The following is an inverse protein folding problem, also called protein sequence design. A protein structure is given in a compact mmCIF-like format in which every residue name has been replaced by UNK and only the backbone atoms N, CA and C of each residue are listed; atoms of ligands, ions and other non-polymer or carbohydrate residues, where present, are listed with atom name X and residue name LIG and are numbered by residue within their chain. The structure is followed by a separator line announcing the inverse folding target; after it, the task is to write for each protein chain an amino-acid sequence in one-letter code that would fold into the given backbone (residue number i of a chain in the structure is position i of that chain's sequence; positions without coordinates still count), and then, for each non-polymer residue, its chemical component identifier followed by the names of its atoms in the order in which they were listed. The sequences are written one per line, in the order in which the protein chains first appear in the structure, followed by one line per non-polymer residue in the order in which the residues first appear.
data_IF_873845046470
#
_entry.id   IF_873845046470
#
_cell.length_a   1.000
_cell.length_b   1.000
_cell.length_c   1.000
_cell.angle_alpha   90.00
_cell.angle_beta   90.00
_cell.angle_gamma   90.00
#
_symmetry.space_group_name_H-M   'P 1'
#
loop_
_entity.id
_entity.type
_entity.pdbx_description
1 polymer ?
#
# COMPACT_ATOMS: atom_id res chain seq x y z
N UNK A 1 5.66 12.14 -16.42
CA UNK A 1 5.27 10.89 -15.95
C UNK A 1 3.47 10.41 -16.54
N UNK A 2 3.05 9.74 -17.13
CA UNK A 2 1.43 10.02 -16.66
C UNK A 2 0.87 8.87 -15.65
N UNK A 3 -0.16 8.78 -15.01
CA UNK A 3 -1.09 7.65 -14.47
C UNK A 3 -0.71 6.67 -14.38
N UNK A 4 -0.85 6.02 -15.70
CA UNK A 4 -0.65 5.01 -15.75
C UNK A 4 0.47 4.23 -15.86
N UNK A 5 1.95 5.27 -16.05
CA UNK A 5 3.15 4.75 -15.89
C UNK A 5 3.35 4.75 -14.51
N UNK A 6 2.55 5.37 -13.40
CA UNK A 6 2.98 5.61 -12.11
C UNK A 6 2.44 4.56 -11.54
N UNK A 7 1.36 4.20 -11.95
CA UNK A 7 0.69 2.73 -11.70
C UNK A 7 1.22 1.65 -11.92
N UNK A 8 2.35 1.55 -12.97
CA UNK A 8 2.70 0.45 -13.69
C UNK A 8 3.96 0.59 -12.89
N UNK A 9 4.91 1.68 -11.94
CA UNK A 9 5.58 1.21 -11.25
C UNK A 9 5.39 0.53 -9.74
N UNK A 10 4.26 1.39 -9.70
CA UNK A 10 3.95 0.54 -8.25
C UNK A 10 3.55 -0.91 -8.26
N UNK A 11 2.47 -0.79 -9.22
CA UNK A 11 2.73 -2.46 -9.83
C UNK A 11 3.59 -3.63 -9.77
N UNK A 12 4.20 -3.02 -9.97
CA UNK A 12 6.18 -3.76 -10.25
C UNK A 12 6.63 -3.61 -8.85
N UNK A 13 6.30 -2.53 -8.23
CA UNK A 13 6.98 -2.81 -7.03
C UNK A 13 6.38 -3.36 -6.11
N UNK A 14 5.24 -3.56 -6.08
CA UNK A 14 4.41 -4.45 -5.06
C UNK A 14 4.42 -6.02 -5.00
N UNK A 15 4.37 -6.22 -6.62
CA UNK A 15 5.21 -7.90 -7.12
C UNK A 15 6.54 -8.19 -6.87
N UNK A 16 7.54 -7.14 -6.46
CA UNK A 16 8.64 -7.45 -6.23
C UNK A 16 8.79 -7.58 -4.16
N UNK A 17 8.46 -6.79 -4.05
CA UNK A 17 8.19 -6.69 -2.42
C UNK A 17 7.38 -8.50 -1.93
N UNK A 18 6.49 -8.66 -2.37
CA UNK A 18 5.78 -9.88 -2.32
C UNK A 18 6.30 -11.30 -2.68
N UNK A 19 7.25 -11.08 -3.65
CA UNK A 19 8.33 -11.88 -3.86
C UNK A 19 9.64 -12.25 -2.94
N UNK A 20 9.95 -11.45 -1.70
CA UNK A 20 10.69 -11.67 -0.89
C UNK A 20 10.26 -12.61 0.37
N UNK A 21 10.89 -13.51 0.47
CA UNK A 21 10.83 -14.30 1.94
C UNK A 21 11.16 -13.76 2.86
N UNK A 22 10.32 -13.28 3.67
CA UNK A 22 11.34 -12.78 4.99
C UNK A 22 11.36 -14.18 6.12
N UNK A 23 12.14 -14.57 6.36
CA UNK A 23 12.33 -15.63 7.65
C UNK A 23 13.63 -15.15 8.28
N UNK A 24 12.70 -15.07 9.72
CA UNK A 24 13.26 -15.22 10.62
C UNK A 24 13.28 -16.73 11.62
N UNK A 25 14.19 -17.37 12.64
CA UNK A 25 14.23 -18.29 13.37
C UNK A 25 12.85 -19.61 12.80
N UNK A 26 13.34 -20.11 11.99
CA UNK A 26 12.29 -20.82 11.19
C UNK A 26 10.63 -20.58 10.76
N UNK A 27 10.44 -19.54 10.42
CA UNK A 27 9.19 -19.32 10.11
C UNK A 27 9.40 -18.23 8.82
N UNK A 28 8.70 -18.35 7.76
CA UNK A 28 8.47 -18.13 6.65
C UNK A 28 7.31 -17.05 6.61
N UNK A 29 7.30 -15.59 6.30
CA UNK A 29 6.48 -14.71 6.59
C UNK A 29 6.45 -14.38 5.17
N UNK A 30 5.04 -14.33 4.65
CA UNK A 30 4.70 -13.52 3.75
C UNK A 30 3.89 -12.16 4.14
N UNK A 31 4.85 -10.76 3.39
CA UNK A 31 4.61 -9.38 3.68
C UNK A 31 3.76 -9.31 2.28
N UNK A 32 3.20 -7.71 2.28
CA UNK A 32 2.49 -7.35 1.13
C UNK A 32 2.74 -5.63 1.90
N UNK A 33 2.63 -4.83 0.37
CA UNK A 33 2.88 -3.37 1.01
C UNK A 33 1.35 -3.12 0.47
N UNK A 34 0.57 -1.74 1.03
CA UNK A 34 -0.35 -0.69 0.24
C UNK A 34 0.42 0.67 0.49
N UNK A 35 0.81 1.07 -0.75
CA UNK A 35 0.89 2.13 -1.56
C UNK A 35 -0.31 3.09 -1.82
N UNK A 36 -0.06 4.36 -1.53
CA UNK A 36 -0.64 5.42 -1.70
C UNK A 36 0.11 6.59 -2.84
N UNK A 37 -0.40 7.24 -3.58
CA UNK A 37 -0.36 8.24 -4.83
C UNK A 37 -0.52 9.08 -4.90
N UNK A 38 -0.05 10.45 -5.01
CA UNK A 38 -0.50 11.88 -5.17
C UNK A 38 0.36 12.51 -6.25
N UNK A 39 -0.73 13.29 -7.33
CA UNK A 39 -0.08 13.72 -8.44
C UNK A 39 0.58 14.70 -8.25
N UNK A 40 1.33 15.85 -8.48
CA UNK A 40 2.14 17.02 -8.65
C UNK A 40 0.89 17.78 -9.10
N UNK A 41 0.60 18.57 -8.49
CA UNK A 41 -0.57 20.05 -9.11
C UNK A 41 0.33 21.01 -8.44
N UNK A 42 0.57 21.79 -9.56
CA UNK A 42 1.12 22.95 -9.78
C UNK A 42 0.04 24.47 -8.77
N UNK A 43 -1.11 24.12 -8.55
CA UNK A 43 -1.76 24.94 -7.35
C UNK A 43 -1.23 24.80 -6.14
N UNK A 44 -0.83 23.31 -5.66
CA UNK A 44 -0.40 22.98 -4.07
C UNK A 44 1.40 22.94 -4.49
N UNK A 45 1.68 23.81 -3.70
CA UNK A 45 3.45 24.00 -3.46
C UNK A 45 4.25 23.64 -2.44
N UNK A 46 3.47 23.26 -1.31
CA UNK A 46 4.12 22.68 -0.08
C UNK A 46 4.15 21.05 -0.42
N UNK A 47 5.04 20.16 -0.03
CA UNK A 47 5.47 19.32 0.22
C UNK A 47 4.21 18.68 1.33
N UNK A 48 3.52 18.88 2.22
CA UNK A 48 3.27 18.63 3.34
C UNK A 48 1.40 18.40 2.76
N UNK A 49 1.10 18.99 1.60
CA UNK A 49 -0.17 18.42 1.17
C UNK A 49 0.14 17.23 0.12
N UNK A 50 0.55 17.32 -0.64
CA UNK A 50 1.16 15.91 -1.53
C UNK A 50 1.46 14.58 -0.46
N UNK A 51 2.24 15.16 0.76
CA UNK A 51 2.37 13.93 1.89
C UNK A 51 1.52 13.32 1.78
N UNK A 52 0.14 14.48 2.66
CA UNK A 52 -0.92 14.04 3.00
C UNK A 52 -2.19 13.47 2.06
N UNK A 53 -2.14 13.79 1.03
CA UNK A 53 -2.95 13.30 -0.14
C UNK A 53 -2.43 11.64 -0.22
N UNK A 54 -1.32 11.49 -0.34
CA UNK A 54 -0.29 10.25 -0.49
C UNK A 54 -0.57 9.43 0.92
N UNK A 55 -0.45 9.51 1.86
CA UNK A 55 -1.06 8.98 3.26
C UNK A 55 -2.89 9.10 3.20
N UNK A 56 -3.14 9.54 2.57
CA UNK A 56 -4.82 9.19 2.77
C UNK A 56 -5.13 8.21 1.63
N UNK A 57 -4.51 8.42 0.53
CA UNK A 57 -4.70 7.07 -0.33
C UNK A 57 -4.23 5.89 -0.44
N UNK A 58 -3.01 5.80 0.57
CA UNK A 58 -2.55 4.66 1.07
C UNK A 58 -3.31 3.92 2.24
N UNK A 59 -3.94 4.98 3.05
CA UNK A 59 -4.64 4.21 4.08
C UNK A 59 -6.22 3.54 3.34
N UNK A 60 -6.80 4.12 2.21
CA UNK A 60 -7.73 3.74 1.88
C UNK A 60 -7.22 2.66 0.65
N UNK A 61 -6.70 2.29 0.72
CA UNK A 61 -5.67 1.19 0.03
C UNK A 61 -5.48 0.26 0.79
N UNK A 62 -5.23 0.10 2.45
CA UNK A 62 -5.35 -0.66 3.54
C UNK A 62 -6.93 -0.88 3.59
N UNK A 63 -7.78 -0.20 3.92
CA UNK A 63 -8.95 0.02 4.15
C UNK A 63 -9.98 -1.49 3.07
N UNK A 64 -9.35 -1.22 1.87
CA UNK A 64 -9.95 -2.02 0.69
C UNK A 64 -9.10 -3.46 0.59
N UNK A 65 -7.94 -3.64 1.07
CA UNK A 65 -6.83 -4.82 1.70
C UNK A 65 -7.86 -5.66 2.69
N UNK A 66 -7.61 -5.05 3.65
CA UNK A 66 -8.40 -5.28 5.42
C UNK A 66 -10.15 -6.39 4.37
N UNK A 67 -10.64 -5.72 3.58
CA UNK A 67 -11.60 -6.53 3.70
C UNK A 67 -11.63 -8.20 2.76
N UNK A 68 -10.02 -7.88 1.77
CA UNK A 68 -9.89 -9.00 1.30
C UNK A 68 -8.69 -10.14 1.76
N UNK A 69 -7.99 -9.61 2.73
CA UNK A 69 -7.00 -9.87 3.26
C UNK A 69 -6.92 -10.47 4.59
N UNK A 70 -8.07 -10.11 5.83
CA UNK A 70 -8.52 -10.22 7.32
C UNK A 70 -9.86 -11.14 6.85
N UNK A 71 -9.43 -12.14 7.35
CA UNK A 71 -10.37 -13.14 7.53
C UNK A 71 -11.23 -12.64 8.68
N UNK A 72 -10.34 -12.23 10.16
CA UNK A 72 -10.74 -12.16 11.14
C UNK A 72 -11.59 -11.28 11.75
N UNK A 73 -12.10 -10.53 10.86
CA UNK A 73 -13.50 -9.04 11.03
C UNK A 73 -14.77 -10.25 12.29
N UNK A 74 -14.68 -11.21 11.70
CA UNK A 74 -16.01 -11.70 13.01
C UNK A 74 -15.59 -12.99 13.61
N UNK A 75 -14.57 -13.43 14.59
CA UNK A 75 -14.70 -14.02 15.56
C UNK A 75 -14.57 -13.58 17.11
N UNK A 76 -16.03 -13.56 17.72
CA UNK A 76 -16.39 -13.05 18.95
C UNK A 76 -15.22 -14.12 19.89
N UNK A 77 -14.39 -13.65 20.86
CA UNK A 77 -14.17 -14.44 21.41
C UNK A 77 -14.64 -14.75 23.03
N UNK A 78 -14.73 -15.76 22.58
CA UNK A 78 -15.14 -16.98 23.88
C UNK A 78 -14.80 -17.25 24.52
#
# INVERSE_FOLDING_TARGET
MNEAQAQQVIQNFRSEIARISFGEAARDYQISVSVGLAEYDLKFQDWETWFTLADQAMYENKMQAEIRNCPFKDKPVQ
#
